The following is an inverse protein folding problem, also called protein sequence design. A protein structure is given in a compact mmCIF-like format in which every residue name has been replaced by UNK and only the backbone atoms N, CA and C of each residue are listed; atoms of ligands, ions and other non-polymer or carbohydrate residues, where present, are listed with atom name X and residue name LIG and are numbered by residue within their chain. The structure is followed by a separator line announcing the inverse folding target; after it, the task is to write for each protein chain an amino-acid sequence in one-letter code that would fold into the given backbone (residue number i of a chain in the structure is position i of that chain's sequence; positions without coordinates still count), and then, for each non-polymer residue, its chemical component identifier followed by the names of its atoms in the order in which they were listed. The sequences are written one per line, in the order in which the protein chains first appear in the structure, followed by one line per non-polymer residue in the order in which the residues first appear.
data_IF_493613315872
#
_entry.id   IF_493613315872
#
_cell.length_a   1.000
_cell.length_b   1.000
_cell.length_c   1.000
_cell.angle_alpha   90.00
_cell.angle_beta   90.00
_cell.angle_gamma   90.00
#
_symmetry.space_group_name_H-M   'P 1'
#
loop_
_entity.id
_entity.type
_entity.pdbx_description
1 polymer ?
#
# COMPACT_ATOMS: atom_id res chain seq x y z
N UNK A 1 9.63 17.04 -5.39
CA UNK A 1 9.42 15.63 -4.45
C UNK A 1 8.52 15.07 -4.01
N UNK A 2 8.30 13.61 -3.71
CA UNK A 2 7.33 13.48 -2.39
C UNK A 2 7.61 13.34 -1.60
N UNK A 3 7.26 14.00 -0.06
CA UNK A 3 7.75 14.05 1.57
C UNK A 3 8.06 12.40 1.91
N UNK A 4 6.74 12.06 1.79
CA UNK A 4 6.23 10.69 2.63
C UNK A 4 4.96 10.03 1.62
N UNK A 5 4.77 8.79 1.82
CA UNK A 5 3.22 8.47 1.05
C UNK A 5 2.87 7.20 1.95
N UNK A 6 1.64 7.05 2.25
CA UNK A 6 0.64 6.32 3.30
C UNK A 6 -0.03 5.67 2.41
N UNK A 7 0.03 3.93 2.60
CA UNK A 7 -0.64 3.39 1.68
C UNK A 7 -1.08 2.46 2.91
N UNK A 8 -2.81 2.46 2.66
CA UNK A 8 -3.27 1.68 3.62
C UNK A 8 -4.25 0.39 2.73
N UNK A 9 -4.18 -0.83 3.23
CA UNK A 9 -4.53 -2.30 3.23
C UNK A 9 -5.95 -2.67 4.14
N UNK A 10 -7.33 -2.68 3.48
CA UNK A 10 -7.90 -3.64 4.65
C UNK A 10 -8.03 -5.02 4.17
N UNK A 11 -7.53 -5.81 5.17
CA UNK A 11 -7.36 -7.21 5.17
C UNK A 11 -8.86 -7.97 4.84
N UNK A 12 -9.98 -7.46 5.11
CA UNK A 12 -11.03 -7.90 5.09
C UNK A 12 -11.95 -6.98 4.33
N UNK A 13 -11.39 -6.53 2.91
CA UNK A 13 -11.65 -5.80 1.94
C UNK A 13 -12.12 -6.40 1.21
N UNK A 14 -13.32 -6.18 0.56
CA UNK A 14 -14.36 -7.30 -0.21
C UNK A 14 -14.73 -6.20 -1.09
N UNK A 15 -14.67 -4.74 -1.68
CA UNK A 15 -14.63 -4.11 -2.89
C UNK A 15 -13.50 -3.66 -3.72
N UNK A 16 -12.15 -4.08 -2.84
CA UNK A 16 -11.09 -3.71 -3.73
C UNK A 16 -10.54 -5.04 -4.11
N UNK A 17 -10.29 -5.91 -5.57
CA UNK A 17 -10.01 -6.95 -6.50
C UNK A 17 -8.87 -7.04 -6.95
N UNK A 18 -7.60 -7.25 -6.68
CA UNK A 18 -7.30 -7.63 -5.54
C UNK A 18 -6.83 -6.50 -4.15
N UNK A 19 -7.48 -6.89 -3.05
CA UNK A 19 -7.36 -5.82 -2.00
C UNK A 19 -5.24 -5.52 -1.69
N UNK A 20 -4.65 -6.57 -2.28
CA UNK A 20 -3.35 -6.30 -2.36
C UNK A 20 -2.86 -4.85 -3.39
N UNK A 21 -3.88 -4.82 -4.29
CA UNK A 21 -3.63 -3.16 -4.90
C UNK A 21 -3.36 -1.86 -4.54
N UNK A 22 -3.85 -2.09 -3.14
CA UNK A 22 -3.88 -1.04 -2.15
C UNK A 22 -2.40 -0.52 -1.72
N UNK A 23 -1.72 -1.65 -1.74
CA UNK A 23 -0.03 -1.63 -1.97
C UNK A 23 0.75 -1.66 -2.87
N UNK A 24 0.04 -1.42 -4.28
CA UNK A 24 1.11 -1.32 -5.39
C UNK A 24 1.09 -2.67 -6.33
N UNK A 25 0.84 -4.02 -5.56
CA UNK A 25 0.75 -4.97 -5.99
C UNK A 25 -0.28 -5.75 -7.04
N UNK A 26 0.26 -6.50 -7.89
CA UNK A 26 -0.75 -6.93 -8.91
C UNK A 26 -0.53 -8.08 -9.16
N UNK A 27 -1.56 -8.53 -10.12
CA UNK A 27 -1.96 -10.00 -10.44
C UNK A 27 -0.75 -10.52 -11.68
N UNK A 28 0.06 -11.39 -11.31
CA UNK A 28 0.43 -11.78 -12.29
C UNK A 28 -0.60 -12.54 -13.67
N UNK A 29 -0.26 -11.92 -15.19
CA UNK A 29 -1.33 -12.35 -16.08
C UNK A 29 -1.13 -14.11 -16.36
N UNK A 30 -0.31 -14.81 -15.95
CA UNK A 30 0.22 -16.20 -16.45
C UNK A 30 -0.31 -16.89 -15.31
N UNK A 31 -0.31 -16.40 -13.96
CA UNK A 31 -0.28 -17.46 -12.88
C UNK A 31 -1.53 -17.23 -12.20
N UNK A 32 -2.34 -15.91 -12.41
CA UNK A 32 -3.68 -15.59 -11.33
C UNK A 32 -3.21 -15.33 -10.28
N UNK A 33 -1.91 -15.15 -9.77
CA UNK A 33 -1.65 -14.56 -8.42
C UNK A 33 -1.00 -13.51 -8.02
N UNK A 34 -0.95 -12.97 -7.02
CA UNK A 34 -0.75 -11.63 -6.87
C UNK A 34 1.26 -11.24 -6.75
N UNK A 35 1.63 -10.86 -7.15
CA UNK A 35 2.97 -10.90 -7.40
C UNK A 35 3.32 -9.27 -6.34
N UNK A 36 4.38 -10.10 -5.82
CA UNK A 36 4.69 -8.80 -4.09
C UNK A 36 5.16 -7.95 -5.12
N UNK A 37 5.16 -6.75 -4.57
CA UNK A 37 5.44 -5.30 -5.23
C UNK A 37 7.05 -4.97 -5.61
N UNK A 38 7.60 -5.39 -4.90
CA UNK A 38 9.02 -5.54 -5.16
C UNK A 38 10.02 -6.55 -6.03
N UNK A 39 8.72 -7.57 -6.66
CA UNK A 39 9.12 -8.37 -7.27
C UNK A 39 8.38 -7.71 -9.03
N UNK A 40 7.76 -7.00 -9.22
CA UNK A 40 6.73 -6.33 -10.05
C UNK A 40 7.75 -5.75 -11.09
N UNK A 41 7.70 -5.83 -12.38
CA UNK A 41 8.19 -4.57 -13.07
C UNK A 41 8.29 -3.30 -12.70
N UNK A 42 6.81 -3.28 -12.19
CA UNK A 42 6.86 -1.56 -11.95
C UNK A 42 7.52 -1.03 -11.00
N UNK A 43 7.64 -1.87 -9.73
CA UNK A 43 8.83 -1.37 -8.94
C UNK A 43 10.25 -1.23 -9.46
N UNK A 44 10.25 -2.37 -10.23
CA UNK A 44 11.98 -2.72 -10.63
C UNK A 44 12.19 -1.48 -11.76
N UNK A 45 11.51 -1.27 -12.58
CA UNK A 45 11.74 -0.27 -13.53
C UNK A 45 11.40 1.40 -12.30
N UNK A 46 10.86 1.18 -11.55
CA UNK A 46 10.87 2.36 -10.64
C UNK A 46 10.49 3.45 -11.58
N UNK A 47 9.33 3.55 -12.40
CA UNK A 47 8.14 3.98 -13.35
C UNK A 47 7.66 5.49 -12.73
N UNK A 48 7.46 5.49 -11.34
CA UNK A 48 7.08 7.00 -10.75
C UNK A 48 7.75 6.88 -9.34
N UNK A 49 8.60 6.32 -9.10
CA UNK A 49 9.67 6.49 -8.40
C UNK A 49 9.45 5.88 -6.67
N UNK A 50 8.53 4.38 -6.76
CA UNK A 50 8.33 4.05 -5.50
C UNK A 50 9.44 3.18 -5.26
N UNK A 51 10.35 2.02 -5.61
CA UNK A 51 11.16 1.94 -5.33
C UNK A 51 12.00 2.90 -4.86
N UNK A 52 12.40 4.43 -5.04
CA UNK A 52 13.30 5.37 -4.62
C UNK A 52 12.54 5.73 -3.37
N UNK A 53 11.30 5.87 -3.04
CA UNK A 53 10.36 6.23 -2.12
C UNK A 53 10.45 5.29 -0.52
N UNK A 54 10.79 3.95 -1.25
CA UNK A 54 10.85 2.80 -0.24
C UNK A 54 11.48 3.03 0.14
N UNK A 55 13.07 2.72 -0.70
CA UNK A 55 14.40 2.29 0.17
C UNK A 55 14.68 4.10 0.63
N UNK A 56 14.02 4.89 0.51
CA UNK A 56 14.17 6.08 1.44
C UNK A 56 13.53 5.73 2.65
N UNK A 57 12.70 4.80 2.98
CA UNK A 57 11.87 4.52 4.29
C UNK A 57 11.16 6.09 3.99
N UNK A 58 10.48 6.25 3.04
CA UNK A 58 9.49 7.23 2.79
C UNK A 58 8.11 7.02 2.50
N UNK A 59 7.69 5.31 2.23
CA UNK A 59 6.56 4.88 1.94
C UNK A 59 6.31 3.98 3.69
N UNK A 60 4.79 4.11 4.01
CA UNK A 60 4.15 4.11 4.90
C UNK A 60 3.20 2.72 4.51
N UNK A 61 3.55 1.39 4.91
CA UNK A 61 2.50 0.41 4.57
C UNK A 61 1.79 0.14 5.92
N UNK A 62 0.40 -0.06 5.74
CA UNK A 62 -0.25 -0.20 6.71
C UNK A 62 -1.72 -0.80 6.44
N UNK A 63 -1.71 -1.96 6.98
CA UNK A 63 -2.83 -3.01 7.48
C UNK A 63 -3.37 -3.01 8.41
N UNK A 64 -4.95 -3.23 8.22
CA UNK A 64 -6.23 -2.67 8.81
C UNK A 64 -7.01 -3.86 8.61
N UNK A 65 -7.12 -4.38 10.02
CA UNK A 65 -8.10 -5.83 9.84
C UNK A 65 -9.59 -5.48 10.22
N UNK A 66 -9.98 -4.42 8.74
CA UNK A 66 -11.81 -4.34 9.31
C UNK A 66 -11.80 -5.22 7.49
N UNK A 67 -12.93 -4.28 6.90
CA UNK A 67 -13.74 -4.23 5.79
C UNK A 67 -13.22 -2.96 5.46
N UNK A 68 -13.55 -2.57 3.75
CA UNK A 68 -13.36 -1.42 2.95
C UNK A 68 -13.77 -0.13 3.91
N UNK A 69 -12.60 0.76 4.01
CA UNK A 69 -12.72 2.37 4.79
C UNK A 69 -13.33 2.16 6.38
N UNK A 70 -13.71 0.75 6.90
CA UNK A 70 -13.17 0.80 8.38
C UNK A 70 -12.36 0.67 9.09
N UNK A 71 -12.24 2.18 10.08
CA UNK A 71 -11.10 2.06 10.97
C UNK A 71 -11.36 2.61 12.12
N UNK A 72 -10.71 2.97 13.46
CA UNK A 72 -11.52 3.21 14.62
C UNK A 72 -10.75 4.97 14.84
N UNK A 73 -11.35 5.57 15.59
CA UNK A 73 -11.10 6.86 15.73
C UNK A 73 -9.38 6.97 16.19
N UNK A 74 -9.35 5.56 17.28
CA UNK A 74 -7.71 5.37 18.07
C UNK A 74 -6.74 5.04 16.43
N UNK A 75 -6.95 4.56 15.45
CA UNK A 75 -6.43 4.56 14.27
C UNK A 75 -6.00 5.56 13.27
N UNK A 76 -6.84 6.60 13.56
CA UNK A 76 -6.76 8.23 13.01
C UNK A 76 -5.93 8.72 13.80
N UNK A 77 -5.76 9.05 15.15
CA UNK A 77 -5.12 9.43 16.42
C UNK A 77 -4.11 9.02 16.36
N UNK A 78 -3.49 8.02 16.20
CA UNK A 78 -2.59 7.31 16.23
C UNK A 78 -1.54 6.59 15.55
N UNK A 79 -2.23 6.53 13.87
CA UNK A 79 -1.54 6.58 12.75
C UNK A 79 -1.71 7.94 11.81
N UNK A 80 -2.94 8.36 11.50
CA UNK A 80 -3.27 8.87 10.20
C UNK A 80 -2.82 10.47 10.65
N UNK A 81 -3.24 11.38 11.48
CA UNK A 81 -2.56 12.49 12.38
C UNK A 81 -1.38 12.19 12.46
N UNK A 82 -0.57 11.74 13.03
CA UNK A 82 1.12 11.84 13.21
C UNK A 82 1.46 11.56 11.89
N UNK A 83 1.36 11.30 10.84
CA UNK A 83 1.99 11.41 9.66
C UNK A 83 1.25 12.70 8.69
N UNK A 84 0.71 13.15 9.19
CA UNK A 84 0.83 14.56 8.38
C UNK A 84 1.34 15.90 8.76
N UNK A 85 2.09 15.60 10.25
CA UNK A 85 2.96 16.62 10.80
C UNK A 85 3.87 16.57 10.59
#
# INVERSE_FOLDING_TARGET
MLDQVMLVKFLQDEMVLPKESAFFESVDPETDKVIPLVESEFYIQDYIGVKQLDQQGKIKFIEIDDSHLKWTDEITKNIFIPFLV
#
